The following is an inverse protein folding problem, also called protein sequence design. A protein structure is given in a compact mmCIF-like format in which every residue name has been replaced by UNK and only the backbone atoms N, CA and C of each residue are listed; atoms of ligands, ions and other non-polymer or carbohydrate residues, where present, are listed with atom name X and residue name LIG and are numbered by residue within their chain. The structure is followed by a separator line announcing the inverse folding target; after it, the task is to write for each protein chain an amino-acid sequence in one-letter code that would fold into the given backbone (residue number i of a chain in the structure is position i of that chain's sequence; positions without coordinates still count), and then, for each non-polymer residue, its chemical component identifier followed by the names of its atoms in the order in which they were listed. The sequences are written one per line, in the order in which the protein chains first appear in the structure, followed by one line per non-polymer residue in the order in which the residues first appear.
data_IF_406664219956
#
_entry.id   IF_406664219956
#
_cell.length_a   1.000
_cell.length_b   1.000
_cell.length_c   1.000
_cell.angle_alpha   90.00
_cell.angle_beta   90.00
_cell.angle_gamma   90.00
#
_symmetry.space_group_name_H-M   'P 1'
#
loop_
_entity.id
_entity.type
_entity.pdbx_description
1 polymer ?
#
# COMPACT_ATOMS: atom_id res chain seq x y z
N UNK A 1 8.20 -18.88 -22.72
CA UNK A 1 6.98 -18.15 -23.37
C UNK A 1 6.07 -18.12 -21.80
N UNK A 2 6.18 -19.18 -20.94
CA UNK A 2 5.03 -19.03 -19.83
C UNK A 2 5.68 -17.92 -18.32
N UNK A 3 7.00 -17.61 -18.41
CA UNK A 3 7.81 -16.88 -17.49
C UNK A 3 7.20 -15.22 -17.73
N UNK A 4 7.28 -14.79 -18.75
CA UNK A 4 6.51 -13.57 -19.00
C UNK A 4 5.20 -12.98 -18.47
N UNK A 5 4.39 -13.90 -18.96
CA UNK A 5 2.95 -14.25 -18.40
C UNK A 5 3.00 -13.76 -17.20
N UNK A 6 3.61 -15.28 -16.18
CA UNK A 6 3.66 -14.80 -14.78
C UNK A 6 4.48 -13.31 -14.32
N UNK A 7 5.34 -13.00 -15.27
CA UNK A 7 5.78 -11.54 -14.30
C UNK A 7 4.64 -10.31 -14.65
N UNK A 8 4.27 -9.99 -15.68
CA UNK A 8 3.40 -9.25 -16.77
C UNK A 8 2.71 -9.48 -15.34
N UNK A 9 1.86 -10.33 -14.71
CA UNK A 9 0.42 -10.48 -13.97
C UNK A 9 0.82 -9.90 -12.63
N UNK A 10 2.37 -10.38 -12.12
CA UNK A 10 2.77 -9.86 -10.90
C UNK A 10 2.86 -8.10 -10.88
N UNK A 11 3.10 -8.02 -12.31
CA UNK A 11 3.33 -6.31 -12.60
C UNK A 11 2.10 -5.67 -12.09
N UNK A 12 1.18 -5.62 -12.87
CA UNK A 12 -0.19 -5.91 -12.94
C UNK A 12 -0.83 -5.43 -11.77
N UNK A 13 -0.61 -6.47 -10.99
CA UNK A 13 -0.73 -6.45 -9.73
C UNK A 13 -0.10 -5.36 -8.50
N UNK A 14 1.46 -5.46 -8.35
CA UNK A 14 2.00 -4.55 -8.05
C UNK A 14 1.47 -2.99 -8.51
N UNK A 15 1.41 -2.51 -9.72
CA UNK A 15 0.99 -1.24 -10.15
C UNK A 15 -0.57 -1.23 -9.79
N UNK A 16 -1.58 -1.78 -9.69
CA UNK A 16 -3.01 -1.96 -8.83
C UNK A 16 -3.35 -1.60 -7.78
N UNK A 17 -1.89 -2.12 -6.78
CA UNK A 17 -2.27 -1.90 -5.20
C UNK A 17 -1.36 -1.06 -5.00
N UNK A 18 -0.57 -0.39 -5.84
CA UNK A 18 0.41 1.13 -5.46
C UNK A 18 -0.74 1.98 -5.45
N UNK A 19 -1.49 1.76 -7.17
CA UNK A 19 -2.29 3.11 -7.44
C UNK A 19 -3.50 3.38 -6.37
N UNK A 20 -3.64 1.85 -5.66
CA UNK A 20 -4.87 1.90 -4.73
C UNK A 20 -4.43 2.58 -3.06
N UNK A 21 -3.25 2.66 -2.91
CA UNK A 21 -2.21 3.38 -1.56
C UNK A 21 -2.44 4.22 -1.77
N UNK A 22 -1.87 4.83 -3.26
CA UNK A 22 -1.56 6.28 -3.22
C UNK A 22 -2.91 6.50 -3.26
N UNK A 23 -4.19 6.34 -3.45
CA UNK A 23 -5.25 7.65 -3.25
C UNK A 23 -5.61 6.95 -1.27
N UNK A 24 -5.26 5.93 -1.00
CA UNK A 24 -5.17 6.26 0.54
C UNK A 24 -4.45 7.36 0.92
N UNK A 25 -2.87 7.40 0.21
CA UNK A 25 -1.60 8.60 0.81
C UNK A 25 -2.27 10.01 0.20
N UNK A 26 -2.90 9.97 -0.83
CA UNK A 26 -3.47 11.58 -1.35
C UNK A 26 -4.98 11.81 -0.53
N UNK A 27 -5.82 10.74 -0.06
CA UNK A 27 -6.86 11.78 0.45
C UNK A 27 -6.33 11.78 2.04
N UNK A 28 -5.81 10.78 2.87
CA UNK A 28 -4.45 11.40 4.33
C UNK A 28 -4.12 12.44 3.81
N UNK A 29 -3.18 13.26 3.21
CA UNK A 29 -2.72 13.79 2.99
C UNK A 29 -3.22 15.15 3.37
N UNK A 30 -4.66 15.45 3.23
CA UNK A 30 -5.29 16.73 3.43
C UNK A 30 -6.05 16.82 4.49
N UNK A 31 -6.06 15.62 5.35
CA UNK A 31 -6.96 15.05 6.56
C UNK A 31 -5.48 15.50 7.81
N UNK A 32 -6.20 15.70 8.70
CA UNK A 32 -5.69 15.90 10.41
C UNK A 32 -4.89 14.62 10.28
N UNK A 33 -3.74 14.49 10.82
CA UNK A 33 -3.71 13.37 10.81
C UNK A 33 -3.27 13.04 12.21
N UNK A 34 -3.51 12.09 12.99
CA UNK A 34 -3.42 11.57 14.81
C UNK A 34 -1.91 10.83 14.19
N UNK A 35 -1.30 11.52 14.46
CA UNK A 35 0.41 11.18 14.49
C UNK A 35 0.56 10.47 15.68
N UNK A 36 0.73 9.05 15.48
CA UNK A 36 1.28 8.21 16.49
C UNK A 36 2.58 7.90 16.68
N UNK A 37 3.21 8.62 17.71
CA UNK A 37 4.56 8.74 18.45
C UNK A 37 5.19 6.97 18.36
N UNK A 38 5.48 6.12 17.38
CA UNK A 38 6.22 4.84 17.77
C UNK A 38 7.83 5.20 18.40
N UNK A 39 7.77 5.97 19.38
CA UNK A 39 9.42 5.71 19.90
C UNK A 39 9.88 7.06 19.39
N UNK A 40 11.20 7.45 19.60
CA UNK A 40 12.09 8.90 19.58
C UNK A 40 12.27 9.48 18.35
N UNK A 41 11.84 8.50 17.16
CA UNK A 41 11.61 9.01 15.79
C UNK A 41 11.41 8.31 14.66
N UNK A 42 10.18 7.59 14.97
CA UNK A 42 9.28 6.91 13.97
C UNK A 42 7.88 7.29 13.81
N UNK A 43 7.49 8.04 13.04
CA UNK A 43 6.21 8.81 12.57
C UNK A 43 5.66 7.82 11.82
N UNK A 44 4.77 7.07 12.03
CA UNK A 44 3.88 5.80 11.47
C UNK A 44 2.94 6.68 11.71
N UNK A 45 1.59 6.98 10.40
CA UNK A 45 1.11 7.60 10.77
C UNK A 45 -0.73 6.51 10.25
N UNK A 46 -1.28 6.65 10.54
CA UNK A 46 -2.58 5.82 10.38
C UNK A 46 -2.79 5.29 8.79
N UNK A 47 -2.04 6.26 7.95
CA UNK A 47 -1.54 6.28 6.51
C UNK A 47 -1.33 4.85 5.77
N UNK A 48 0.26 5.37 6.49
CA UNK A 48 1.25 4.00 6.60
C UNK A 48 0.77 3.26 6.51
N UNK A 49 -0.02 2.65 7.89
CA UNK A 49 -0.58 1.28 8.62
C UNK A 49 -1.81 0.89 7.41
N UNK A 50 -2.36 2.12 6.86
CA UNK A 50 -3.83 1.65 5.77
C UNK A 50 -3.32 1.22 4.49
N UNK A 51 -1.81 2.07 4.19
CA UNK A 51 -1.40 1.14 2.90
C UNK A 51 -1.08 -0.27 2.92
N UNK A 52 -0.14 -0.53 4.16
CA UNK A 52 0.49 -1.20 4.78
C UNK A 52 -0.45 -2.77 4.36
N UNK A 53 -1.66 -2.74 5.10
CA UNK A 53 -2.97 -3.51 5.11
C UNK A 53 -3.45 -3.59 3.75
N UNK A 54 -3.77 -2.90 3.43
CA UNK A 54 -4.83 -2.80 1.78
C UNK A 54 -3.47 -4.15 0.75
N UNK A 55 -2.49 -3.46 1.01
CA UNK A 55 -1.06 -3.98 -0.48
C UNK A 55 -1.30 -5.44 0.29
N UNK A 56 -1.28 -6.00 1.76
CA UNK A 56 -1.00 -7.32 2.04
C UNK A 56 -2.47 -7.96 1.46
N UNK A 57 -3.79 -7.41 1.61
CA UNK A 57 -4.57 -8.22 1.46
C UNK A 57 -5.07 -8.34 0.45
N UNK A 58 -4.48 -7.50 -0.67
CA UNK A 58 -4.81 -7.32 -1.97
C UNK A 58 -4.02 -8.61 -2.81
N UNK A 59 -2.75 -8.22 -2.38
CA UNK A 59 -1.47 -9.59 -2.51
C UNK A 59 -2.10 -11.03 -1.75
N UNK A 60 -2.72 -11.02 -0.73
CA UNK A 60 -3.39 -12.90 -0.28
C UNK A 60 -4.53 -12.95 -1.10
N UNK A 61 -5.27 -11.57 -1.89
CA UNK A 61 -6.32 -12.41 -2.70
C UNK A 61 -6.04 -13.15 -3.78
N UNK A 62 -4.90 -12.41 -4.22
CA UNK A 62 -4.25 -12.85 -5.90
C UNK A 62 -3.19 -14.07 -5.79
N UNK A 63 -2.34 -14.16 -4.82
CA UNK A 63 -2.06 -15.58 -4.28
C UNK A 63 -2.10 -16.36 -3.54
#
# INVERSE_FOLDING_TARGET
MAQNDSLAKFLDTAVDAAKRAGEIIRNGFYQTKNVEHKGQVDLVTETDKACEDLIFNHLKQQF
#
